data_IF_661276257627
#
_entry.id   IF_661276257627
#
_cell.length_a   1.000
_cell.length_b   1.000
_cell.length_c   1.000
_cell.angle_alpha   90.00
_cell.angle_beta   90.00
_cell.angle_gamma   90.00
#
_symmetry.space_group_name_H-M   'P 1'
#
loop_
_entity.id
_entity.type
_entity.pdbx_description
1 polymer ?
#
# COMPACT_ATOMS: atom_id res chain seq x y z
N UNK A 1 -8.01 -17.14 -31.16
CA UNK A 1 -8.48 -16.72 -30.12
C UNK A 1 -9.52 -16.33 -30.25
N UNK A 2 -11.09 -16.39 -30.44
CA UNK A 2 -12.13 -15.77 -30.25
C UNK A 2 -11.81 -14.50 -29.33
N UNK A 3 -11.87 -13.11 -29.16
CA UNK A 3 -12.10 -11.95 -28.52
C UNK A 3 -13.04 -12.59 -27.95
N UNK A 4 -13.34 -12.74 -26.48
CA UNK A 4 -14.15 -12.80 -25.40
C UNK A 4 -15.47 -11.47 -25.62
N UNK A 5 -16.72 -11.61 -26.28
CA UNK A 5 -17.33 -10.47 -26.59
C UNK A 5 -18.19 -10.08 -25.26
N UNK A 6 -17.34 -9.17 -24.39
CA UNK A 6 -18.02 -9.22 -23.38
C UNK A 6 -19.14 -8.76 -23.29
N UNK A 7 -20.10 -8.68 -22.53
CA UNK A 7 -21.90 -8.31 -22.63
C UNK A 7 -21.93 -6.72 -22.44
N UNK A 8 -23.15 -5.67 -22.70
CA UNK A 8 -22.91 -4.09 -22.42
C UNK A 8 -22.90 -4.83 -20.69
N UNK A 9 -23.53 -5.69 -20.29
CA UNK A 9 -23.77 -5.96 -18.63
C UNK A 9 -22.54 -5.51 -18.17
N UNK A 10 -21.14 -6.55 -18.07
CA UNK A 10 -20.45 -6.72 -18.11
C UNK A 10 -19.69 -5.51 -18.07
N UNK A 11 -19.87 -4.77 -19.30
CA UNK A 11 -18.67 -3.37 -19.71
C UNK A 11 -19.48 -2.18 -18.86
N UNK A 12 -20.68 -2.28 -18.61
CA UNK A 12 -21.11 -1.24 -17.78
C UNK A 12 -20.93 -1.21 -16.40
N UNK A 13 -20.80 -2.53 -15.92
CA UNK A 13 -20.15 -2.81 -14.48
C UNK A 13 -18.96 -2.28 -14.46
N UNK A 14 -18.07 -2.80 -15.24
CA UNK A 14 -16.32 -2.60 -14.96
C UNK A 14 -15.97 -0.79 -15.20
N UNK A 15 -17.35 -0.59 -16.08
CA UNK A 15 -16.95 1.08 -15.92
C UNK A 15 -17.44 2.07 -14.57
N UNK A 16 -18.44 1.68 -14.49
CA UNK A 16 -19.23 1.70 -13.21
C UNK A 16 -18.29 1.82 -11.90
N UNK A 17 -17.90 0.73 -11.42
CA UNK A 17 -16.91 0.23 -10.42
C UNK A 17 -15.33 0.94 -10.78
N UNK A 18 -15.17 0.85 -12.07
CA UNK A 18 -13.57 1.08 -12.06
C UNK A 18 -13.23 2.44 -12.60
N UNK A 19 -14.81 3.08 -12.47
CA UNK A 19 -14.75 4.70 -13.15
C UNK A 19 -14.84 5.85 -11.65
N UNK A 20 -15.13 4.80 -10.05
CA UNK A 20 -15.15 5.20 -9.42
C UNK A 20 -13.63 6.24 -8.89
N UNK A 21 -14.09 7.50 -8.13
CA UNK A 21 -12.98 8.67 -7.93
C UNK A 21 -12.02 7.38 -6.43
N UNK A 22 -10.53 7.76 -6.32
CA UNK A 22 -10.31 6.62 -6.00
C UNK A 22 -10.55 8.04 -4.66
N UNK A 23 -10.63 7.12 -3.36
CA UNK A 23 -10.88 7.40 -1.82
C UNK A 23 -9.37 7.56 -0.99
N UNK A 24 -8.88 8.82 -0.91
CA UNK A 24 -7.75 8.84 -0.03
C UNK A 24 -7.86 8.48 1.21
N UNK A 25 -6.61 7.50 1.72
CA UNK A 25 -7.09 7.42 3.23
C UNK A 25 -6.32 7.93 3.99
N UNK A 26 -7.17 8.33 5.56
CA UNK A 26 -6.60 8.48 6.18
C UNK A 26 -5.59 8.58 6.99
N UNK A 27 -4.68 7.36 6.69
CA UNK A 27 -3.61 7.18 6.92
C UNK A 27 -2.46 6.47 5.67
N UNK A 28 -1.14 7.21 5.74
CA UNK A 28 -0.50 6.03 4.58
C UNK A 28 0.81 5.36 5.38
N UNK A 29 0.92 4.01 5.06
CA UNK A 29 2.47 3.75 6.05
C UNK A 29 3.23 2.88 4.92
N UNK A 30 4.34 2.27 5.37
CA UNK A 30 4.74 1.55 4.48
C UNK A 30 5.44 0.26 4.98
N UNK A 31 5.48 -0.77 4.64
CA UNK A 31 5.85 -2.39 5.48
C UNK A 31 7.20 -2.68 4.20
N UNK A 32 7.86 -2.00 3.53
CA UNK A 32 8.98 -1.85 3.21
C UNK A 32 9.84 -0.95 2.46
N UNK A 33 10.96 -0.96 1.92
CA UNK A 33 11.75 -0.14 1.28
C UNK A 33 11.21 0.13 -0.34
N UNK A 34 10.68 -0.11 -0.80
CA UNK A 34 10.66 -0.52 -2.04
C UNK A 34 8.61 0.31 -1.99
N UNK A 35 8.50 1.67 -3.01
CA UNK A 35 7.71 2.36 -3.45
C UNK A 35 6.51 1.62 -3.61
N UNK A 36 6.25 0.44 -3.76
CA UNK A 36 5.27 -0.26 -3.58
C UNK A 36 4.39 -0.74 -2.71
N UNK A 37 5.85 -0.69 -2.02
CA UNK A 37 5.49 -1.81 -0.52
C UNK A 37 5.05 -0.55 0.57
N UNK A 38 4.10 0.36 0.05
CA UNK A 38 2.91 0.63 1.49
C UNK A 38 1.80 0.32 1.24
N UNK A 39 0.78 0.67 2.43
CA UNK A 39 -0.30 0.53 2.35
C UNK A 39 -1.22 1.72 3.22
N UNK A 40 -2.72 2.02 2.51
CA UNK A 40 -3.21 2.49 3.11
C UNK A 40 -4.40 2.35 4.29
N UNK A 41 -4.82 2.77 4.83
CA UNK A 41 -5.37 2.45 6.09
C UNK A 41 -6.96 3.25 6.52
N UNK A 42 -8.16 2.80 6.81
CA UNK A 42 -9.27 3.21 7.38
C UNK A 42 -9.49 2.49 8.72
N UNK A 43 -9.83 3.31 9.65
CA UNK A 43 -10.14 2.79 10.93
C UNK A 43 -11.56 3.01 11.20
N UNK A 44 -12.56 2.55 11.58
CA UNK A 44 -13.79 2.70 12.10
C UNK A 44 -14.03 3.54 12.88
N UNK A 45 -13.46 3.80 13.79
CA UNK A 45 -12.95 4.74 15.17
C UNK A 45 -14.23 4.04 16.14
N UNK A 46 -14.54 2.22 15.93
CA UNK A 46 -14.85 1.74 16.88
C UNK A 46 -13.70 0.92 17.75
N UNK A 47 -13.10 1.04 19.14
CA UNK A 47 -12.66 -0.16 19.77
C UNK A 47 -12.57 -1.12 19.47
N UNK A 48 -11.83 -2.04 19.00
CA UNK A 48 -11.64 -3.24 18.89
C UNK A 48 -12.30 -3.80 17.63
N UNK A 49 -12.34 -2.70 16.76
CA UNK A 49 -13.02 -3.07 15.20
C UNK A 49 -12.31 -4.33 14.50
N UNK A 50 -13.25 -5.18 13.54
CA UNK A 50 -12.62 -6.24 13.12
C UNK A 50 -11.70 -5.73 12.29
N UNK A 51 -10.22 -6.43 12.21
CA UNK A 51 -9.40 -6.06 10.93
C UNK A 51 -9.79 -7.14 9.61
N UNK A 52 -9.65 -6.43 8.88
CA UNK A 52 -9.48 -6.74 7.57
C UNK A 52 -8.44 -6.50 6.67
N UNK A 53 -7.35 -7.55 6.12
CA UNK A 53 -6.38 -7.05 5.02
C UNK A 53 -7.09 -7.23 4.05
N UNK A 54 -6.68 -5.98 3.36
CA UNK A 54 -7.74 -6.38 1.78
C UNK A 54 -6.81 -6.13 0.67
N UNK A 55 -6.86 -7.41 -0.60
CA UNK A 55 -5.99 -7.62 -1.21
C UNK A 55 -6.49 -6.85 -2.56
N UNK A 56 -5.91 -6.21 -3.60
CA UNK A 56 -6.50 -5.85 -4.84
C UNK A 56 -6.46 -7.00 -5.92
N UNK A 57 -7.54 -6.54 -7.07
CA UNK A 57 -7.59 -7.33 -7.64
C UNK A 57 -6.76 -6.36 -9.04
N UNK A 58 -7.01 -6.99 -10.35
CA UNK A 58 -6.65 -6.28 -11.27
C UNK A 58 -4.83 -7.13 -12.25
N UNK A 59 -5.51 -8.85 -12.11
CA UNK A 59 -4.32 -9.85 -13.03
C UNK A 59 -3.13 -9.00 -11.97
N UNK A 60 -2.41 -8.99 -11.18
CA UNK A 60 -1.27 -8.43 -10.31
C UNK A 60 -0.70 -7.66 -11.19
N UNK A 61 -1.20 -6.90 -12.17
CA UNK A 61 -0.57 -6.00 -12.92
C UNK A 61 -1.11 -4.38 -12.86
N UNK A 62 -2.07 -3.76 -11.92
CA UNK A 62 -2.98 -2.83 -11.41
C UNK A 62 -2.70 -2.32 -10.42
N UNK A 63 -2.32 -1.46 -9.84
CA UNK A 63 -2.77 -0.79 -8.70
C UNK A 63 -3.58 -1.12 -7.51
N UNK A 64 -3.87 -0.73 -6.41
CA UNK A 64 -4.98 -0.84 -5.26
C UNK A 64 -5.91 0.34 -5.38
N UNK A 65 -5.22 1.82 -5.95
CA UNK A 65 -6.43 2.80 -6.01
C UNK A 65 -7.59 2.76 -6.41
N UNK A 66 -7.85 1.70 -7.02
CA UNK A 66 -9.49 0.94 -8.08
C UNK A 66 -10.38 0.77 -6.66
N UNK A 67 -9.61 0.16 -5.53
CA UNK A 67 -10.36 -0.68 -4.74
C UNK A 67 -10.46 0.18 -3.09
N UNK A 68 -10.07 1.58 -3.66
CA UNK A 68 -9.99 2.73 -2.72
C UNK A 68 -11.54 2.67 -1.84
N UNK A 69 -12.36 3.29 -2.53
CA UNK A 69 -13.57 3.27 -2.62
C UNK A 69 -14.14 2.26 -1.84
N UNK A 70 -13.85 1.22 -2.46
CA UNK A 70 -14.44 -0.22 -0.88
C UNK A 70 -14.05 -0.18 0.06
N UNK A 71 -13.14 -0.08 0.17
CA UNK A 71 -11.70 0.26 1.34
C UNK A 71 -12.51 0.72 2.17
N UNK A 72 -13.01 2.29 2.19
CA UNK A 72 -13.42 3.34 2.63
C UNK A 72 -14.50 3.07 3.21
N UNK A 73 -15.48 2.40 2.20
CA UNK A 73 -16.68 2.20 2.31
C UNK A 73 -17.02 0.69 3.63
N UNK A 74 -16.37 -0.17 3.69
CA UNK A 74 -16.28 -1.35 4.64
C UNK A 74 -15.78 -0.70 5.50
N UNK A 75 -14.99 0.87 5.78
CA UNK A 75 -15.02 1.11 7.07
C UNK A 75 -15.89 1.81 7.96
N UNK A 76 -16.86 2.61 7.35
CA UNK A 76 -18.01 2.38 7.76
C UNK A 76 -18.97 1.74 7.75
N UNK A 77 -18.66 0.52 7.44
CA UNK A 77 -19.57 -0.60 7.96
C UNK A 77 -18.73 -1.22 9.36
N UNK A 78 -18.29 -0.47 9.92
CA UNK A 78 -17.38 -1.00 11.07
C UNK A 78 -16.45 -1.83 10.80
N UNK A 79 -15.49 -1.61 9.83
CA UNK A 79 -14.07 -2.29 9.54
C UNK A 79 -12.96 -1.56 10.04
N UNK A 80 -11.91 -2.28 10.58
CA UNK A 80 -10.50 -1.76 10.55
C UNK A 80 -9.89 -2.19 8.88
N UNK A 81 -9.16 -1.49 7.86
CA UNK A 81 -9.27 -1.85 6.90
C UNK A 81 -7.81 -1.57 6.24
N UNK A 82 -6.97 -2.70 5.73
CA UNK A 82 -5.59 -2.40 5.98
C UNK A 82 -5.71 -2.41 4.41
N UNK A 83 -5.51 -1.52 3.49
CA UNK A 83 -5.13 -2.04 1.62
C UNK A 83 -3.55 -1.73 1.42
N UNK A 84 -3.14 -2.89 1.45
CA UNK A 84 -1.48 -2.66 0.63
C UNK A 84 -1.08 -2.87 -0.84
N UNK A 85 -0.39 -1.85 -1.23
CA UNK A 85 -0.12 -2.39 -2.47
C UNK A 85 0.93 -3.51 -2.60
N UNK A 86 1.06 -4.27 -3.39
CA UNK A 86 2.41 -5.15 -3.93
C UNK A 86 3.20 -4.38 -5.12
N UNK A 87 4.21 -5.26 -5.32
CA UNK A 87 4.87 -5.01 -6.77
C UNK A 87 4.11 -5.93 -7.39
N UNK A 88 4.38 -5.05 -8.63
CA UNK A 88 3.42 -5.72 -9.54
C UNK A 88 3.76 -6.16 -10.79
N UNK A 89 3.04 -7.23 -11.60
CA UNK A 89 3.68 -8.11 -12.75
C UNK A 89 3.85 -6.83 -13.73
N UNK A 90 4.76 -6.84 -15.10
CA UNK A 90 5.11 -6.04 -15.82
C UNK A 90 5.93 -4.91 -15.35
N UNK A 91 6.47 -4.84 -13.67
CA UNK A 91 7.07 -3.76 -13.28
C UNK A 91 8.23 -4.68 -12.34
N UNK A 92 8.47 -3.72 -11.25
CA UNK A 92 9.08 -4.72 -10.22
C UNK A 92 8.66 -5.99 -9.37
N UNK A 93 7.26 -6.13 -10.07
CA UNK A 93 6.90 -7.91 -9.44
C UNK A 93 6.94 -8.82 -10.29
N UNK A 94 5.81 -9.77 -9.77
CA UNK A 94 5.80 -10.91 -10.51
C UNK A 94 6.64 -11.98 -9.64
N UNK A 95 6.68 -12.95 -9.89
CA UNK A 95 7.91 -14.22 -9.34
C UNK A 95 9.28 -13.58 -9.15
N UNK A 96 9.88 -13.57 -8.11
CA UNK A 96 9.36 -14.22 -6.97
C UNK A 96 8.79 -12.69 -6.43
N UNK A 97 8.95 -11.40 -6.60
CA UNK A 97 8.86 -10.30 -5.81
C UNK A 97 7.39 -9.96 -5.21
N UNK A 98 6.40 -9.87 -6.12
CA UNK A 98 4.77 -10.47 -5.37
C UNK A 98 4.53 -11.08 -4.66
N UNK A 99 4.93 -12.13 -4.27
CA UNK A 99 4.53 -13.38 -3.49
C UNK A 99 5.55 -13.29 -2.01
N UNK A 100 6.55 -12.16 -2.50
CA UNK A 100 7.82 -12.02 -0.82
C UNK A 100 6.68 -10.84 -0.75
N UNK A 101 6.44 -10.31 -1.44
CA UNK A 101 5.52 -8.80 -0.73
C UNK A 101 4.16 -9.31 0.03
N UNK A 102 3.49 -9.77 -0.85
CA UNK A 102 2.45 -10.14 0.09
C UNK A 102 2.25 -11.43 0.73
N UNK A 103 3.98 -11.84 1.36
CA UNK A 103 4.11 -12.99 2.66
C UNK A 103 4.68 -11.79 3.43
N UNK A 104 5.17 -10.83 3.46
CA UNK A 104 5.47 -9.75 4.16
C UNK A 104 4.00 -8.82 4.71
N UNK A 105 3.55 -8.96 4.18
CA UNK A 105 2.03 -8.31 4.21
C UNK A 105 1.68 -8.83 5.57
N UNK A 106 1.07 -10.10 4.99
CA UNK A 106 0.22 -10.51 6.42
C UNK A 106 0.72 -11.41 7.57
N UNK A 107 2.16 -11.49 7.16
CA UNK A 107 3.35 -11.58 8.22
C UNK A 107 3.44 -10.48 9.38
N UNK A 108 2.81 -9.51 8.61
CA UNK A 108 3.59 -8.16 9.31
C UNK A 108 2.49 -7.14 9.70
N UNK A 109 2.07 -7.11 8.92
CA UNK A 109 0.58 -5.36 9.01
C UNK A 109 -0.32 -6.08 10.41
N UNK A 110 -0.60 -6.90 10.07
CA UNK A 110 -1.87 -7.49 11.04
C UNK A 110 -1.41 -6.98 12.75
N UNK A 111 0.19 -6.76 12.73
CA UNK A 111 0.64 -6.78 13.93
C UNK A 111 0.18 -7.57 15.43
N UNK A 112 -0.12 -9.13 14.91
CA UNK A 112 -0.67 -10.33 16.20
C UNK A 112 -2.51 -9.44 16.50
N UNK A 113 -3.10 -8.72 15.60
CA UNK A 113 -4.50 -8.94 15.82
C UNK A 113 -5.44 -10.18 15.05
N UNK A 114 -6.18 -10.93 15.22
CA UNK A 114 -6.78 -11.71 14.50
C UNK A 114 -7.22 -10.77 13.65
N UNK A 115 -7.36 -11.56 11.99
CA UNK A 115 -8.02 -10.66 10.74
C UNK A 115 -8.73 -11.57 10.12
N UNK A 116 -9.27 -10.99 9.15
CA UNK A 116 -10.09 -11.84 7.99
C UNK A 116 -9.00 -11.13 6.79
N UNK A 117 -8.71 -12.39 5.51
CA UNK A 117 -7.57 -11.56 4.77
C UNK A 117 -8.88 -11.81 3.86
N UNK A 118 -9.06 -10.88 3.17
CA UNK A 118 -9.71 -10.52 1.79
C UNK A 118 -9.35 -10.30 0.95
N UNK A 119 -9.62 -10.59 -0.55
CA UNK A 119 -9.16 -10.57 -1.75
C UNK A 119 -9.88 -10.55 -3.05
N UNK A 120 -9.86 -9.25 -3.97
CA UNK A 120 -10.44 -9.49 -4.96
C UNK A 120 -10.19 -9.95 -6.29
N UNK A 121 -10.60 -10.93 -6.98
CA UNK A 121 -9.86 -11.45 -8.51
C UNK A 121 -8.33 -11.85 -8.48
N UNK A 122 -7.56 -11.30 -8.52
CA UNK A 122 -6.36 -11.65 -8.26
C UNK A 122 -5.66 -11.42 -6.86
N UNK A 123 -6.35 -10.69 -6.08
CA UNK A 123 -6.05 -10.24 -4.94
C UNK A 123 -6.92 -11.63 -3.99
N UNK A 124 -7.65 -12.10 -4.85
CA UNK A 124 -8.45 -13.33 -3.91
C UNK A 124 -7.75 -14.22 -4.44
N UNK A 125 -7.21 -14.79 -5.33
CA UNK A 125 -5.80 -15.77 -6.19
C UNK A 125 -5.17 -15.51 -4.66
N UNK A 126 -4.10 -14.84 -4.56
CA UNK A 126 -3.44 -14.46 -3.32
C UNK A 126 -3.62 -14.29 -1.87
N UNK A 127 -4.83 -13.82 -1.63
CA UNK A 127 -5.35 -14.45 -0.15
C UNK A 127 -5.74 -15.91 -0.09
N UNK A 128 -6.21 -16.72 -1.34
CA UNK A 128 -5.76 -18.10 -1.21
C UNK A 128 -4.72 -19.03 -0.68
N UNK A 129 -3.89 -18.23 -1.77
CA UNK A 129 -1.94 -18.64 -1.50
C UNK A 129 -2.24 -18.58 -0.69
N UNK A 130 -2.22 -17.28 0.47
CA UNK A 130 -1.63 -17.24 1.91
C UNK A 130 -2.50 -18.53 2.41
N UNK A 131 -3.71 -18.93 2.61
CA UNK A 131 -4.29 -19.86 3.57
C UNK A 131 -3.22 -20.87 2.98
N UNK A 132 -3.26 -21.09 1.69
CA UNK A 132 -2.36 -22.80 1.48
C UNK A 132 -1.07 -22.40 1.68
N UNK A 133 0.24 -21.61 2.31
CA UNK A 133 1.43 -21.45 2.68
C UNK A 133 1.50 -22.85 3.63
N UNK A 134 1.01 -23.00 4.37
CA UNK A 134 0.77 -24.50 5.43
C UNK A 134 1.01 -25.30 4.52
N UNK A 135 0.62 -25.54 2.89
CA UNK A 135 0.68 -26.76 2.93
C UNK A 135 2.66 -27.01 1.30
N UNK A 136 2.84 -25.81 1.49
CA UNK A 136 4.57 -25.20 1.12
C UNK A 136 5.35 -26.57 1.30
N UNK A 137 6.10 -27.27 0.63
CA UNK A 137 7.62 -27.89 1.29
C UNK A 137 7.72 -26.92 2.07
N UNK A 138 8.53 -27.88 3.47
CA UNK A 138 9.22 -27.10 4.59
C UNK A 138 10.51 -26.51 4.34
N UNK A 139 10.89 -26.48 3.37
CA UNK A 139 12.16 -25.59 2.43
C UNK A 139 11.88 -24.13 1.68
N UNK A 140 10.52 -23.95 1.26
CA UNK A 140 10.15 -22.70 0.84
C UNK A 140 9.88 -21.67 1.92
N UNK A 141 10.57 -20.63 1.17
CA UNK A 141 11.15 -19.22 1.80
C UNK A 141 9.53 -18.90 2.13
N UNK A 142 8.12 -19.12 1.71
CA UNK A 142 6.89 -18.86 1.83
C UNK A 142 6.00 -20.05 2.65
N UNK A 143 6.71 -20.98 3.16
CA UNK A 143 5.82 -21.94 4.30
C UNK A 143 5.78 -21.43 5.61
N UNK A 144 4.71 -21.22 6.15
CA UNK A 144 4.28 -20.78 7.31
C UNK A 144 3.13 -21.49 8.38
N UNK A 145 3.05 -21.80 9.09
CA UNK A 145 2.27 -22.70 10.38
C UNK A 145 1.57 -20.93 10.94
N UNK A 146 2.29 -19.68 11.00
CA UNK A 146 0.91 -18.75 11.10
C UNK A 146 0.08 -18.15 9.94
N UNK A 147 -0.64 -18.83 9.75
CA UNK A 147 -2.06 -18.66 9.15
C UNK A 147 -2.99 -17.33 9.30
N UNK A 148 -3.84 -17.02 8.31
CA UNK A 148 -4.77 -15.86 8.54
C UNK A 148 -5.68 -16.76 9.25
N UNK A 149 -6.62 -15.61 10.23
CA UNK A 149 -7.53 -15.95 10.86
C UNK A 149 -8.94 -16.57 10.02
N UNK A 150 -9.07 -16.53 8.77
CA UNK A 150 -9.94 -16.70 8.01
C UNK A 150 -9.88 -16.08 6.33
N UNK A 151 -10.05 -16.39 5.27
CA UNK A 151 -10.02 -16.03 3.95
C UNK A 151 -11.54 -15.47 3.69
N UNK A 152 -12.02 -14.82 2.84
CA UNK A 152 -12.10 -14.19 1.50
C UNK A 152 -12.03 -13.89 0.56
N UNK A 153 -12.22 -15.05 -0.24
CA UNK A 153 -11.77 -15.04 -1.52
C UNK A 153 -13.06 -14.15 -2.39
N UNK A 154 -13.21 -13.43 -3.23
CA UNK A 154 -14.37 -12.45 -3.93
C UNK A 154 -13.89 -12.67 -5.51
N UNK A 155 -14.34 -13.50 -6.08
CA UNK A 155 -14.20 -13.76 -7.76
C UNK A 155 -12.80 -14.53 -7.86
N UNK A 156 -12.69 -14.80 -7.08
CA UNK A 156 -11.02 -15.23 -7.22
C UNK A 156 -10.30 -15.89 -8.29
N UNK A 157 -9.37 -15.70 -9.04
CA UNK A 157 -8.79 -16.57 -9.64
C UNK A 157 -7.86 -17.65 -8.43
N UNK A 158 -7.82 -18.63 -9.04
CA UNK A 158 -7.55 -20.24 -8.28
C UNK A 158 -7.02 -21.13 -9.15
N UNK A 159 -6.85 -21.43 -9.87
CA UNK A 159 -6.69 -21.99 -11.09
C UNK A 159 -5.76 -20.91 -12.10
N UNK A 160 -4.27 -20.94 -12.26
CA UNK A 160 -3.43 -20.31 -12.64
C UNK A 160 -3.31 -21.20 -14.56
N UNK A 161 -3.24 -22.64 -14.62
CA UNK A 161 -3.04 -23.34 -15.49
C UNK A 161 -4.40 -22.87 -16.37
N UNK A 162 -5.73 -22.99 -15.74
CA UNK A 162 -7.13 -22.33 -16.35
C UNK A 162 -7.07 -20.97 -17.02
N UNK A 163 -6.38 -19.99 -16.25
CA UNK A 163 -6.15 -18.77 -16.14
C UNK A 163 -5.23 -18.77 -17.31
N UNK A 164 -4.19 -19.37 -17.71
CA UNK A 164 -3.76 -19.01 -18.60
C UNK A 164 -4.02 -19.82 -19.86
N UNK A 165 -4.60 -21.16 -19.69
CA UNK A 165 -5.64 -22.01 -21.18
C UNK A 165 -6.72 -20.85 -21.65
N UNK A 166 -7.10 -20.34 -20.62
CA UNK A 166 -8.30 -19.36 -21.31
C UNK A 166 -7.81 -18.02 -21.83
N UNK A 167 -6.53 -17.49 -21.65
CA UNK A 167 -6.07 -16.18 -21.73
C UNK A 167 -6.53 -15.19 -21.17
N UNK A 168 -6.63 -15.32 -20.10
CA UNK A 168 -7.48 -14.66 -19.26
C UNK A 168 -5.93 -13.03 -18.89
N UNK A 169 -6.61 -12.07 -19.16
CA UNK A 169 -5.88 -10.81 -19.27
C UNK A 169 -4.66 -10.66 -20.12
N UNK A 170 -4.67 -10.85 -21.50
CA UNK A 170 -3.58 -11.05 -22.45
C UNK A 170 -2.19 -12.21 -21.32
N UNK A 171 -2.47 -12.92 -21.05
CA UNK A 171 -1.83 -14.44 -20.78
C UNK A 171 -1.47 -13.39 -19.50
N UNK A 172 -1.42 -12.88 -18.45
CA UNK A 172 -1.27 -12.56 -17.34
C UNK A 172 -0.31 -13.32 -16.46
N UNK A 173 -0.93 -14.38 -16.40
CA UNK A 173 -0.78 -15.73 -15.33
C UNK A 173 0.76 -16.04 -15.79
N UNK A 174 1.14 -16.14 -16.94
CA UNK A 174 2.61 -16.40 -17.90
C UNK A 174 3.20 -15.17 -17.52
N UNK A 175 2.62 -14.01 -17.93
CA UNK A 175 3.53 -12.49 -16.75
C UNK A 175 3.92 -12.75 -15.51
N UNK A 176 3.37 -13.27 -14.91
CA UNK A 176 3.16 -13.15 -13.07
C UNK A 176 4.39 -14.12 -13.21
N UNK A 177 4.29 -15.44 -13.60
CA UNK A 177 5.21 -16.53 -13.66
C UNK A 177 6.66 -16.36 -14.47
N UNK A 178 6.95 -15.42 -14.52
CA UNK A 178 8.32 -15.11 -16.00
C UNK A 178 8.19 -15.52 -17.14
N UNK A 179 6.85 -15.98 -17.54
CA UNK A 179 7.02 -16.06 -19.14
C UNK A 179 6.65 -18.24 -19.65
N UNK A 180 6.70 -18.59 -20.32
CA UNK A 180 6.54 -19.74 -20.59
C UNK A 180 7.78 -20.86 -19.78
N UNK A 181 8.64 -20.53 -19.80
CA UNK A 181 9.74 -21.90 -19.29
C UNK A 181 9.45 -22.20 -17.80
N UNK A 182 9.34 -20.83 -17.22
CA UNK A 182 9.07 -21.28 -15.70
C UNK A 182 7.70 -21.41 -15.39
N UNK A 183 6.50 -21.25 -16.12
CA UNK A 183 4.92 -21.46 -15.97
C UNK A 183 4.74 -22.52 -15.10
N UNK A 184 5.24 -23.88 -15.67
CA UNK A 184 4.50 -24.99 -15.24
C UNK A 184 5.40 -25.60 -13.81
N UNK A 185 6.78 -25.19 -13.67
CA UNK A 185 7.60 -25.44 -12.70
C UNK A 185 7.54 -24.61 -11.91
N UNK A 186 6.71 -23.46 -11.61
CA UNK A 186 6.52 -22.69 -10.52
C UNK A 186 5.04 -22.53 -10.20
N UNK A 187 4.31 -23.12 -10.86
CA UNK A 187 2.66 -23.84 -10.42
C UNK A 187 2.64 -24.14 -8.77
N UNK A 188 3.16 -25.08 -9.21
CA UNK A 188 3.74 -26.26 -7.61
C UNK A 188 3.31 -25.09 -6.06
N UNK A 189 4.27 -24.16 -6.32
CA UNK A 189 4.26 -22.90 -5.63
C UNK A 189 3.56 -21.63 -5.06
N UNK A 190 2.38 -21.50 -5.65
CA UNK A 190 1.68 -20.31 -6.08
C UNK A 190 0.38 -20.79 -6.30
N UNK A 191 -0.33 -21.44 -6.94
CA UNK A 191 -1.60 -21.89 -7.93
C UNK A 191 -2.06 -22.37 -6.62
N UNK A 192 -3.33 -22.12 -5.64
CA UNK A 192 -4.02 -22.46 -5.54
C UNK A 192 -4.71 -23.86 -5.52
N UNK A 193 -5.37 -24.30 -6.73
CA UNK A 193 -5.79 -25.51 -6.86
C UNK A 193 -5.16 -26.23 -6.53
N UNK A 194 -3.71 -26.20 -7.06
CA UNK A 194 -2.64 -27.25 -7.17
C UNK A 194 -1.97 -27.66 -5.91
N UNK A 195 -2.09 -26.55 -5.17
CA UNK A 195 -1.82 -26.75 -3.68
C UNK A 195 -2.35 -27.10 -2.67
N UNK A 196 -3.46 -27.59 -3.28
CA UNK A 196 -4.64 -28.34 -2.30
C UNK A 196 -5.28 -29.03 -3.13
N UNK A 197 -4.87 -29.59 -4.22
CA UNK A 197 -5.58 -31.03 -4.82
C UNK A 197 -5.24 -32.06 -3.45
N UNK A 198 -4.26 -32.71 -3.11
CA UNK A 198 -3.47 -33.46 -2.51
C UNK A 198 -4.04 -33.61 -1.25
N UNK A 199 -3.71 -32.38 -0.51
CA UNK A 199 -4.96 -31.66 0.81
C UNK A 199 -6.15 -32.19 1.38
N UNK A 200 -6.89 -31.31 0.16
CA UNK A 200 -8.27 -31.39 -0.26
C UNK A 200 -8.67 -29.98 1.52
N UNK A 201 -7.83 -29.45 1.91
CA UNK A 201 -8.09 -28.43 2.88
C UNK A 201 -6.76 -27.83 3.29
N UNK A 202 -7.13 -26.48 3.34
CA UNK A 202 -6.01 -25.60 4.01
C UNK A 202 -6.12 -25.45 5.86
N UNK A 203 -6.75 -25.46 6.21
CA UNK A 203 -7.10 -25.92 7.63
C UNK A 203 -7.58 -24.03 8.02
N UNK A 204 -7.60 -23.55 7.33
CA UNK A 204 -8.19 -21.77 7.22
C UNK A 204 -9.68 -21.65 7.41
N UNK A 205 -10.44 -21.28 7.83
CA UNK A 205 -11.98 -20.58 7.08
C UNK A 205 -11.89 -20.28 5.85
N UNK A 206 -12.17 -20.84 4.42
CA UNK A 206 -12.20 -19.96 3.46
C UNK A 206 -14.12 -19.59 3.00
N UNK A 207 -14.29 -18.83 2.76
CA UNK A 207 -15.41 -18.34 1.58
C UNK A 207 -15.28 -17.94 0.24
N UNK A 208 -15.56 -18.26 -0.62
CA UNK A 208 -15.66 -18.01 -1.35
C UNK A 208 -16.98 -17.68 -2.04
N UNK A 209 -16.38 -16.03 -2.26
CA UNK A 209 -18.39 -15.48 -2.62
C UNK A 209 -18.10 -15.00 -4.19
N UNK A 210 -18.95 -15.01 -5.52
CA UNK A 210 -18.72 -14.86 -6.54
C UNK A 210 -20.00 -14.33 -6.94
N UNK A 211 -20.44 -13.90 -7.81
CA UNK A 211 -21.26 -12.98 -9.12
C UNK A 211 -21.93 -14.73 -9.86
N UNK A 212 -23.50 -14.91 -10.17
CA UNK A 212 -23.42 -15.97 -10.80
C UNK A 212 -23.53 -15.61 -12.23
N UNK A 213 -23.62 -14.44 -12.57
CA UNK A 213 -23.45 -13.74 -14.23
C UNK A 213 -21.81 -12.56 -14.03
N UNK A 214 -20.81 -13.50 -13.63
CA UNK A 214 -19.34 -13.01 -13.84
C UNK A 214 -18.77 -13.44 -14.82
N UNK A 215 -18.81 -12.83 -16.11
CA UNK A 215 -18.27 -12.92 -17.52
C UNK A 215 -16.64 -12.80 -17.59
N UNK A 216 -15.73 -11.97 -16.74
CA UNK A 216 -14.42 -11.85 -16.58
C UNK A 216 -13.50 -12.63 -16.06
N UNK A 217 -14.14 -13.42 -15.01
CA UNK A 217 -13.67 -14.75 -14.04
C UNK A 217 -14.55 -16.01 -14.70
N UNK A 218 -14.10 -16.90 -15.71
CA UNK A 218 -14.93 -17.99 -16.25
C UNK A 218 -15.25 -18.92 -14.94
N UNK A 219 -16.41 -19.27 -14.64
CA UNK A 219 -17.11 -19.94 -13.13
C UNK A 219 -16.22 -21.45 -12.75
N UNK A 220 -15.22 -21.90 -13.56
CA UNK A 220 -15.14 -22.72 -13.39
C UNK A 220 -13.80 -22.94 -12.60
N UNK A 221 -13.06 -21.62 -12.28
CA UNK A 221 -12.12 -21.33 -11.43
C UNK A 221 -12.60 -21.56 -10.03
N UNK A 222 -14.27 -21.34 -10.14
CA UNK A 222 -14.95 -21.44 -8.81
C UNK A 222 -15.05 -23.12 -8.34
N UNK A 223 -15.88 -23.71 -9.42
CA UNK A 223 -16.57 -24.94 -9.43
C UNK A 223 -15.29 -25.99 -9.23
N UNK A 224 -13.94 -25.89 -10.02
CA UNK A 224 -13.49 -26.22 -9.79
C UNK A 224 -11.79 -26.34 -8.64
N UNK A 225 -12.18 -24.97 -8.21
CA UNK A 225 -11.99 -25.36 -6.79
C UNK A 225 -12.74 -25.80 -5.84
N UNK A 226 -13.62 -25.56 -5.71
CA UNK A 226 -15.07 -26.29 -4.76
C UNK A 226 -14.73 -27.56 -4.40
N UNK A 227 -14.58 -27.91 -5.99
CA UNK A 227 -14.71 -29.52 -6.03
C UNK A 227 -13.19 -30.43 -5.02
N UNK A 228 -12.15 -29.89 -5.28
CA UNK A 228 -10.64 -30.28 -4.06
C UNK A 228 -11.01 -29.52 -2.95
N UNK A 229 -11.62 -28.27 -2.63
CA UNK A 229 -11.63 -27.90 -0.99
C UNK A 229 -13.01 -28.35 -0.12
N UNK A 230 -12.25 -29.04 0.40
CA UNK A 230 -13.61 -29.87 1.68
C UNK A 230 -14.26 -29.07 2.37
N UNK A 231 -13.28 -27.81 3.11
CA UNK A 231 -13.67 -27.21 3.94
C UNK A 231 -14.04 -25.65 3.50
N UNK A 232 -14.73 -25.56 2.06
CA UNK A 232 -15.05 -24.41 1.44
C UNK A 232 -16.00 -24.17 2.05
N UNK A 233 -16.32 -22.92 2.27
CA UNK A 233 -17.82 -22.53 1.67
C UNK A 233 -17.81 -21.37 0.80
N UNK A 234 -19.05 -21.73 -0.34
CA UNK A 234 -19.23 -20.85 -1.54
C UNK A 234 -20.21 -20.19 -1.28
N UNK A 235 -20.71 -19.10 -1.86
CA UNK A 235 -21.95 -17.81 -1.75
C UNK A 235 -21.74 -17.10 -3.20
N UNK A 236 -22.58 -17.87 -3.76
CA UNK A 236 -22.94 -17.14 -5.29
C UNK A 236 -23.79 -16.36 -5.22
N UNK A 237 -23.74 -15.15 -5.49
CA UNK A 237 -24.76 -14.09 -5.51
C UNK A 237 -25.86 -13.90 -7.09
N UNK A 238 -27.01 -13.81 -7.44
CA UNK A 238 -27.79 -14.31 -8.72
C UNK A 238 -27.58 -12.74 -9.04
N UNK A 239 -27.77 -12.65 -10.07
CA UNK A 239 -27.66 -11.30 -11.19
C UNK A 239 -26.85 -10.57 -10.73
N UNK A 240 -25.26 -10.90 -10.49
CA UNK A 240 -24.16 -10.44 -9.75
C UNK A 240 -23.23 -10.60 -10.73
N UNK A 241 -22.72 -9.33 -11.21
CA UNK A 241 -20.87 -9.50 -11.96
C UNK A 241 -19.67 -9.75 -11.33
N UNK A 242 -18.71 -9.19 -12.23
CA UNK A 242 -17.70 -9.27 -11.44
C UNK A 242 -17.09 -8.04 -10.23
N UNK A 243 -17.61 -7.55 -10.99
CA UNK A 243 -17.40 -6.25 -10.23
C UNK A 243 -18.47 -5.51 -9.05
N UNK A 244 -19.24 -5.60 -8.82
CA UNK A 244 -20.43 -5.21 -7.98
C UNK A 244 -20.12 -5.40 -6.81
N UNK A 245 -19.52 -7.00 -6.69
CA UNK A 245 -18.39 -7.74 -5.33
C UNK A 245 -17.74 -6.09 -4.53
N UNK A 246 -17.58 -5.56 -5.29
CA UNK A 246 -16.48 -4.35 -4.80
C UNK A 246 -17.25 -2.81 -4.84
N UNK A 247 -18.64 -2.80 -5.35
CA UNK A 247 -19.13 -1.44 -6.17
C UNK A 247 -19.59 -1.12 -4.60
N UNK A 248 -19.26 0.01 -3.74
CA UNK A 248 -19.90 0.60 -2.50
C UNK A 248 -21.10 0.69 -2.48
N UNK A 249 -21.57 -0.07 -1.59
CA UNK A 249 -23.31 0.01 -1.12
C UNK A 249 -24.14 -0.76 -1.80
N UNK A 250 -23.70 -1.31 -3.23
CA UNK A 250 -24.23 -2.18 -4.00
C UNK A 250 -25.24 -3.68 -3.32
N UNK A 251 -25.45 -4.39 -3.55
CA UNK A 251 -26.04 -5.69 -3.21
C UNK A 251 -24.82 -6.40 -2.83
N UNK A 252 -24.16 -7.02 -3.75
CA UNK A 252 -22.62 -7.85 -3.79
C UNK A 252 -22.12 -7.05 -2.44
N UNK A 253 -21.74 -5.83 -2.72
CA UNK A 253 -20.80 -5.13 -1.30
C UNK A 253 -21.37 -5.18 0.05
N UNK A 254 -22.66 -5.37 0.30
CA UNK A 254 -23.40 -5.46 1.61
C UNK A 254 -23.55 -6.92 1.79
N UNK A 255 -23.87 -8.10 1.07
CA UNK A 255 -23.27 -9.18 1.09
C UNK A 255 -21.76 -9.79 1.38
N UNK A 256 -20.62 -9.19 0.76
CA UNK A 256 -19.20 -9.19 1.05
C UNK A 256 -18.95 -8.64 2.86
N UNK A 257 -19.64 -7.42 3.26
CA UNK A 257 -19.48 -7.04 4.85
C UNK A 257 -20.39 -7.94 5.36
N UNK A 258 -21.41 -8.51 5.43
CA UNK A 258 -22.04 -9.49 6.05
C UNK A 258 -21.29 -10.78 6.39
N UNK A 259 -21.03 -11.33 5.20
CA UNK A 259 -20.10 -12.23 5.18
C UNK A 259 -18.47 -11.99 6.24
N UNK A 260 -17.98 -10.79 6.07
CA UNK A 260 -16.60 -10.38 6.57
C UNK A 260 -17.41 -9.77 8.15
N UNK A 261 -18.21 -10.22 8.59
CA UNK A 261 -19.39 -9.54 10.02
C UNK A 261 -19.44 -11.04 10.85
N UNK A 262 -19.96 -12.04 9.95
CA UNK A 262 -19.69 -13.35 10.58
C UNK A 262 -18.72 -14.46 10.53
N UNK A 263 -17.90 -14.02 9.55
CA UNK A 263 -15.89 -14.55 9.71
C UNK A 263 -15.48 -13.92 10.99
N UNK A 264 -15.69 -12.39 10.62
CA UNK A 264 -14.50 -12.10 12.11
C UNK A 264 -15.19 -12.10 13.52
N UNK A 265 -16.83 -12.35 13.57
CA UNK A 265 -17.11 -12.73 14.90
C UNK A 265 -17.19 -14.26 15.17
N UNK A 266 -16.12 -15.09 14.31
CA UNK A 266 -15.68 -16.39 14.48
C UNK A 266 -14.04 -16.35 15.22
N UNK A 267 -13.41 -15.28 14.91
CA UNK A 267 -12.39 -15.29 15.50
C UNK A 267 -12.06 -14.95 17.07
N UNK A 268 -10.80 -15.80 17.39
CA UNK A 268 -10.82 -15.42 18.70
C UNK A 268 -10.47 -14.17 19.49
N UNK A 269 -11.19 -13.59 20.06
CA UNK A 269 -10.98 -12.19 20.85
C UNK A 269 -9.52 -12.12 21.10
N UNK A 270 -9.31 -10.45 20.60
CA UNK A 270 -7.92 -10.13 20.88
C UNK A 270 -6.97 -10.44 22.33
N UNK A 271 -6.34 -10.92 22.51
CA UNK A 271 -6.05 -11.54 24.08
C UNK A 271 -5.30 -12.54 24.38
N UNK A 272 -6.13 -13.73 23.51
CA UNK A 272 -5.50 -15.47 24.12
C UNK A 272 -4.96 -15.36 23.11
N UNK A 273 -3.13 -15.12 23.60
CA UNK A 273 -2.21 -15.65 23.16
C UNK A 273 -1.30 -16.48 24.37
N UNK A 274 -1.56 -17.98 24.83
CA UNK A 274 -0.83 -18.41 25.45
C UNK A 274 0.49 -18.07 25.84
N UNK A 275 0.73 -17.38 26.55
CA UNK A 275 2.22 -17.41 27.28
C UNK A 275 3.31 -17.78 26.76
N UNK A 276 3.83 -18.17 25.84
CA UNK A 276 5.57 -18.31 25.70
C UNK A 276 6.23 -17.23 26.56
N UNK A 277 6.51 -17.83 27.85
CA UNK A 277 7.82 -16.68 28.62
C UNK A 277 9.19 -16.74 28.01
N UNK A 278 9.42 -15.06 27.41
CA UNK A 278 11.04 -14.64 27.40
C UNK A 278 10.73 -13.13 27.59
N UNK A 279 11.71 -12.96 28.13
CA UNK A 279 12.71 -11.93 28.44
C UNK A 279 12.55 -10.24 28.41
N UNK A 280 12.52 -10.08 29.38
CA UNK A 280 12.52 -7.97 29.41
C UNK A 280 13.80 -7.71 28.73
N UNK A 281 13.90 -6.32 28.10
CA UNK A 281 14.60 -5.41 28.45
C UNK A 281 13.85 -3.81 28.09
N UNK A 282 14.22 -2.53 28.52
CA UNK A 282 13.16 -1.62 28.76
C UNK A 282 14.27 -0.34 27.99
N UNK A 283 13.86 0.88 28.16
CA UNK A 283 14.18 2.02 28.09
C UNK A 283 13.57 3.71 28.06
N UNK A 284 13.60 4.63 27.95
CA UNK A 284 12.86 5.85 29.02
C UNK A 284 13.43 6.97 27.98
N UNK A 285 12.23 8.54 27.87
CA UNK A 285 12.82 9.23 27.26
C UNK A 285 12.77 10.37 28.25
N UNK A 286 13.21 11.80 27.99
CA UNK A 286 13.30 12.77 29.08
C UNK A 286 13.54 14.32 28.05
N UNK A 287 13.04 14.59 28.81
CA UNK A 287 12.79 16.19 28.24
C UNK A 287 13.64 17.28 29.10
N UNK A 288 14.14 18.40 27.74
CA UNK A 288 14.90 19.67 28.38
C UNK A 288 15.23 20.46 27.96
N UNK A 289 15.12 21.93 28.72
CA UNK A 289 15.22 22.93 27.26
C UNK A 289 16.14 23.77 27.45
N UNK A 290 16.50 23.96 26.26
CA UNK A 290 17.70 24.84 25.99
C UNK A 290 19.20 23.83 25.71
N UNK A 291 19.57 23.59 24.54
CA UNK A 291 20.81 22.95 24.75
C UNK A 291 21.49 22.49 23.49
N UNK A 292 22.26 22.81 22.70
CA UNK A 292 23.03 22.64 21.64
C UNK A 292 22.83 20.93 21.22
N UNK A 293 22.64 20.00 20.05
CA UNK A 293 22.27 18.70 20.30
C UNK A 293 23.16 18.29 18.87
N UNK A 294 24.13 17.19 19.03
CA UNK A 294 24.56 16.94 17.55
C UNK A 294 24.93 15.21 17.90
N UNK A 295 24.73 14.45 17.06
CA UNK A 295 24.30 12.77 16.94
C UNK A 295 25.40 12.61 15.24
N UNK A 296 26.21 12.02 15.81
CA UNK A 296 26.89 11.03 14.39
C UNK A 296 26.82 9.72 14.55
N UNK A 297 25.91 9.03 13.54
CA UNK A 297 25.32 7.56 13.60
C UNK A 297 23.99 7.44 12.72
N UNK A 298 23.97 6.00 12.69
CA UNK A 298 22.85 5.41 11.47
C UNK A 298 21.55 5.51 12.52
N UNK A 299 20.46 6.29 11.99
CA UNK A 299 19.06 5.46 12.59
C UNK A 299 18.84 6.72 13.82
N UNK A 300 19.32 8.01 13.77
CA UNK A 300 19.21 9.30 14.89
C UNK A 300 18.11 9.84 15.01
N UNK A 301 17.20 10.11 15.76
CA UNK A 301 15.78 11.22 15.71
C UNK A 301 16.20 11.78 16.73
N UNK A 302 15.95 13.54 16.50
CA UNK A 302 16.34 14.64 17.29
C UNK A 302 14.73 15.33 17.01
N UNK A 303 14.94 15.93 18.14
CA UNK A 303 13.45 17.06 18.13
C UNK A 303 13.70 17.78 19.15
N UNK A 304 13.80 19.36 18.65
CA UNK A 304 13.97 20.61 19.78
C UNK A 304 12.53 21.44 19.60
N UNK A 305 11.97 21.93 21.01
CA UNK A 305 11.28 23.03 20.49
C UNK A 305 12.11 24.33 21.20
N UNK A 306 12.05 25.46 20.69
CA UNK A 306 12.56 26.60 20.66
C UNK A 306 14.07 27.40 20.28
N UNK A 307 14.83 28.01 20.45
CA UNK A 307 15.56 28.74 19.95
C UNK A 307 17.27 27.64 19.60
N UNK A 308 17.01 26.79 18.57
CA UNK A 308 18.19 25.72 19.04
C UNK A 308 19.05 25.82 17.77
N UNK A 309 20.15 24.83 18.11
CA UNK A 309 21.26 24.70 16.92
C UNK A 309 21.04 23.36 16.95
N UNK A 310 20.91 22.59 15.47
CA UNK A 310 20.93 20.85 15.26
C UNK A 310 21.87 20.66 14.40
N UNK A 311 22.85 19.31 14.30
CA UNK A 311 23.56 19.36 13.26
C UNK A 311 24.18 18.12 12.89
N UNK A 312 23.54 17.65 12.38
CA UNK A 312 23.52 15.57 12.27
C UNK A 312 23.88 15.16 10.90
N UNK A 313 24.92 14.33 11.30
CA UNK A 313 25.85 13.84 9.58
C UNK A 313 25.29 12.14 9.85
N UNK A 314 25.07 11.79 8.57
CA UNK A 314 24.47 10.23 8.34
C UNK A 314 23.43 10.36 7.81
N UNK A 315 22.59 9.26 8.47
CA UNK A 315 21.13 9.03 7.88
C UNK A 315 20.05 8.86 9.16
N UNK A 316 19.64 9.84 9.26
CA UNK A 316 18.54 10.61 10.79
C UNK A 316 17.40 11.14 10.27
N UNK A 317 16.67 11.82 10.95
CA UNK A 317 15.50 12.46 11.09
C UNK A 317 15.85 13.89 12.19
N UNK A 318 15.08 15.24 12.12
CA UNK A 318 15.66 16.22 12.56
C UNK A 318 14.32 16.91 12.43
N UNK A 319 13.92 17.46 13.79
CA UNK A 319 12.20 18.33 13.48
C UNK A 319 12.47 19.35 14.86
N UNK A 320 12.45 20.95 13.88
CA UNK A 320 12.85 22.08 14.97
C UNK A 320 11.23 22.92 15.14
N UNK A 321 11.03 23.04 16.40
CA UNK A 321 9.83 24.23 16.23
C UNK A 321 10.38 25.28 16.78
N UNK A 322 10.24 26.83 16.19
CA UNK A 322 10.67 28.14 16.75
C UNK A 322 11.54 28.73 15.35
N UNK A 323 12.57 29.48 16.14
CA UNK A 323 13.67 29.93 15.72
C UNK A 323 14.62 29.47 15.96
N UNK A 324 15.11 28.52 14.81
CA UNK A 324 16.07 27.40 14.83
C UNK A 324 17.19 27.53 13.07
N UNK A 325 18.33 26.67 14.01
CA UNK A 325 19.36 26.58 12.77
C UNK A 325 19.66 25.18 12.35
N UNK A 326 18.90 24.35 11.38
CA UNK A 326 19.56 22.78 11.47
C UNK A 326 20.10 22.66 10.07
N UNK A 327 20.91 21.74 10.23
CA UNK A 327 22.02 21.70 9.88
C UNK A 327 22.54 19.36 8.90
N UNK A 328 21.66 19.16 8.07
CA UNK A 328 22.37 17.82 7.99
C UNK A 328 23.48 17.52 6.55
N UNK A 329 24.00 16.41 6.89
CA UNK A 329 24.90 16.31 5.33
C UNK A 329 24.68 13.98 5.73
N UNK A 330 24.27 13.91 4.68
CA UNK A 330 23.80 12.86 4.40
C UNK A 330 22.23 12.47 3.81
N UNK A 331 21.90 11.54 4.06
CA UNK A 331 20.69 11.11 3.93
C UNK A 331 19.50 10.82 4.35
N UNK A 332 19.18 12.03 4.71
CA UNK A 332 18.17 12.35 6.18
C UNK A 332 16.78 13.20 5.82
N UNK A 333 16.15 13.54 6.50
CA UNK A 333 14.57 14.36 6.73
C UNK A 333 14.70 15.05 8.12
N UNK A 334 14.80 16.97 7.16
CA UNK A 334 14.68 17.38 8.57
C UNK A 334 13.49 18.76 8.36
N UNK A 335 13.07 18.76 9.16
CA UNK A 335 11.48 19.77 9.49
C UNK A 335 11.60 20.59 10.29
N UNK A 336 11.63 21.96 9.77
CA UNK A 336 11.47 22.88 10.38
C UNK A 336 9.45 24.00 10.45
N UNK A 337 9.13 24.28 11.03
CA UNK A 337 7.73 25.28 11.44
C UNK A 337 8.34 26.50 12.62
N UNK A 338 8.16 27.77 12.11
CA UNK A 338 8.56 28.70 12.88
C UNK A 338 8.70 30.26 11.32
N UNK A 339 9.23 30.87 12.62
CA UNK A 339 10.06 31.88 11.88
C UNK A 339 11.60 32.63 12.05
N UNK A 340 12.16 33.15 10.94
CA UNK A 340 13.64 32.77 10.96
C UNK A 340 14.21 31.84 10.89
N UNK A 341 13.48 30.11 10.89
CA UNK A 341 14.52 29.29 10.28
C UNK A 341 15.28 29.23 9.04
N UNK A 342 16.17 28.38 9.29
CA UNK A 342 17.31 28.22 8.46
C UNK A 342 18.00 26.56 8.27
N UNK A 343 17.58 25.98 7.51
CA UNK A 343 17.82 25.09 6.84
C UNK A 343 18.88 24.53 5.93
N UNK A 344 20.24 23.68 5.92
CA UNK A 344 20.93 23.24 5.12
C UNK A 344 21.02 21.93 4.86
N UNK A 345 20.97 21.45 3.73
CA UNK A 345 21.33 19.72 3.46
C UNK A 345 22.11 19.62 2.47
N UNK A 346 23.11 18.55 3.05
CA UNK A 346 24.22 18.18 1.81
C UNK A 346 23.61 16.67 1.64
N UNK A 347 23.31 15.96 0.56
CA UNK A 347 23.45 14.60 -0.02
C UNK A 347 21.87 14.13 -0.29
N UNK A 348 21.21 13.68 -0.32
CA UNK A 348 20.18 12.56 -0.44
C UNK A 348 19.11 12.59 0.53
N UNK A 349 17.91 13.47 0.47
CA UNK A 349 16.80 13.85 1.47
C UNK A 349 15.77 14.52 1.24
N UNK A 350 14.87 15.10 2.25
CA UNK A 350 13.60 15.48 2.37
C UNK A 350 13.83 16.81 3.24
N UNK A 351 13.66 18.07 3.18
CA UNK A 351 13.63 19.34 3.63
C UNK A 351 11.29 19.68 3.49
N UNK A 352 11.26 20.33 4.44
CA UNK A 352 9.98 20.89 4.78
C UNK A 352 9.97 21.88 5.58
N UNK A 353 9.85 23.13 5.20
CA UNK A 353 9.78 24.25 6.03
C UNK A 353 8.21 24.79 5.91
N UNK A 354 8.16 25.45 7.44
CA UNK A 354 6.42 25.75 6.95
C UNK A 354 6.76 26.81 7.79
N UNK A 355 6.35 28.33 7.20
CA UNK A 355 6.68 29.92 7.81
C UNK A 355 7.55 30.40 7.14
N UNK A 356 8.34 31.11 7.66
CA UNK A 356 9.53 32.56 6.74
C UNK A 356 10.68 32.13 7.78
N UNK A 357 11.34 31.64 6.55
CA UNK A 357 12.91 31.01 6.48
C UNK A 357 13.69 31.04 5.42
N UNK A 358 14.76 30.05 5.35
CA UNK A 358 15.63 29.68 3.83
C UNK A 358 15.90 28.78 4.39
N UNK A 359 16.10 27.95 2.67
CA UNK A 359 16.74 26.50 2.91
C UNK A 359 17.67 26.34 1.77
N UNK A 360 18.25 25.53 1.92
CA UNK A 360 19.45 25.25 0.76
C UNK A 360 19.56 24.13 0.69
N UNK A 361 19.83 23.42 -0.43
CA UNK A 361 19.87 21.74 -0.63
C UNK A 361 20.86 21.44 -1.46
N UNK A 362 21.96 21.06 -1.47
CA UNK A 362 22.99 20.17 -2.48
C UNK A 362 22.69 18.64 -2.74
N UNK A 363 22.38 18.34 -3.86
CA UNK A 363 22.34 16.81 -3.83
C UNK A 363 20.92 16.15 -4.57
N UNK A 364 20.32 14.76 -4.08
CA UNK A 364 19.04 14.71 -4.85
C UNK A 364 17.91 14.45 -3.73
N UNK A 365 17.61 15.53 -3.77
CA UNK A 365 16.33 15.83 -2.33
C UNK A 365 15.50 16.26 -3.11
N UNK A 366 14.24 16.68 -2.12
CA UNK A 366 12.79 16.63 -2.29
C UNK A 366 12.76 18.24 -1.21
N UNK A 367 12.29 19.29 -1.54
CA UNK A 367 12.05 20.26 -1.11
C UNK A 367 10.53 20.92 -1.21
N UNK A 368 9.92 20.89 0.30
CA UNK A 368 8.80 21.68 0.19
C UNK A 368 8.66 22.44 1.20
N UNK A 369 7.82 24.22 0.69
CA UNK A 369 8.02 25.14 1.27
C UNK A 369 6.62 25.57 1.67
N UNK A 370 6.24 25.92 2.65
CA UNK A 370 4.35 26.66 2.61
C UNK A 370 4.90 27.74 3.62
N UNK A 371 4.76 29.20 2.77
CA UNK A 371 5.09 30.74 3.74
C UNK A 371 5.75 31.60 2.65
N UNK A 372 6.93 32.82 3.45
CA UNK A 372 7.66 33.42 2.85
C UNK A 372 9.00 32.96 2.81
N UNK A 373 9.51 32.23 2.07
CA UNK A 373 10.69 31.70 2.33
C UNK A 373 11.72 32.02 1.24
N UNK A 374 12.96 31.40 1.18
CA UNK A 374 13.77 31.15 -0.14
C UNK A 374 14.30 30.33 0.31
N UNK A 375 14.30 29.69 -0.84
CA UNK A 375 14.49 28.29 -1.44
C UNK A 375 16.00 28.18 -2.59
N UNK A 376 17.36 27.50 -2.32
CA UNK A 376 18.47 27.37 -3.17
C UNK A 376 18.71 25.74 -3.22
N UNK A 377 18.58 25.49 -4.60
CA UNK A 377 18.75 24.07 -4.79
C UNK A 377 20.22 24.32 -5.66
N UNK A 378 20.70 22.89 -5.82
CA UNK A 378 22.06 22.67 -6.81
C UNK A 378 22.39 20.98 -6.87
N UNK A 379 21.67 20.66 -7.84
CA UNK A 379 21.60 19.27 -7.77
C UNK A 379 21.07 18.34 -9.18
N UNK A 380 21.40 17.22 -9.28
CA UNK A 380 20.27 15.91 -10.18
C UNK A 380 18.92 15.40 -9.52
N UNK A 381 17.65 15.64 -10.28
CA UNK A 381 16.58 14.88 -9.68
C UNK A 381 15.84 15.51 -8.93
N UNK A 382 16.53 16.79 -7.78
CA UNK A 382 15.22 17.69 -6.90
C UNK A 382 14.33 17.65 -7.61
N UNK A 383 13.50 18.02 -6.14
CA UNK A 383 11.48 18.67 -6.91
C UNK A 383 11.70 19.02 -5.74
N UNK A 384 11.02 20.77 -6.05
CA UNK A 384 10.60 21.50 -5.56
C UNK A 384 8.95 21.85 -5.42
N UNK A 385 8.24 21.92 -4.54
CA UNK A 385 7.32 22.45 -4.01
C UNK A 385 6.83 23.62 -3.08
N UNK A 386 6.31 25.05 -3.65
CA UNK A 386 6.50 26.08 -2.78
C UNK A 386 4.64 26.63 -2.94
N UNK A 387 4.74 26.88 -1.84
CA UNK A 387 3.04 27.47 -1.63
C UNK A 387 3.30 28.61 -1.13
N UNK A 388 3.25 29.69 -1.39
CA UNK A 388 3.84 31.67 -0.94
C UNK A 388 3.74 32.53 -2.27
N UNK A 389 4.84 32.94 -0.88
CA UNK A 389 5.63 34.49 -1.84
C UNK A 389 6.91 34.72 -2.14
N UNK A 390 7.75 33.44 -1.84
CA UNK A 390 9.10 33.67 -1.93
C UNK A 390 10.00 33.38 -3.31
N UNK A 391 11.21 33.05 -3.07
CA UNK A 391 12.51 32.78 -3.87
C UNK A 391 12.76 31.43 -4.31
N UNK A 392 12.77 31.48 -5.30
CA UNK A 392 13.64 29.78 -5.66
C UNK A 392 14.79 30.00 -6.87
N UNK A 393 16.13 29.48 -6.23
CA UNK A 393 16.84 29.61 -7.23
C UNK A 393 17.35 28.31 -7.13
N UNK A 394 17.34 27.29 -8.49
CA UNK A 394 17.89 26.25 -8.59
C UNK A 394 19.01 26.13 -9.99
N UNK A 395 19.88 25.28 -9.77
CA UNK A 395 21.43 24.96 -10.75
C UNK A 395 20.78 23.52 -11.00
N UNK A 396 20.79 23.00 -12.54
CA UNK A 396 20.69 21.46 -12.20
C UNK A 396 19.30 20.78 -13.30
N UNK A 397 19.28 19.52 -12.88
CA UNK A 397 18.47 18.85 -13.45
C UNK A 397 17.02 18.58 -12.45
N UNK A 398 16.11 19.12 -12.42
CA UNK A 398 14.98 19.09 -11.15
C UNK A 398 13.45 19.75 -11.93
N UNK A 399 12.56 19.51 -11.10
CA UNK A 399 11.14 19.92 -11.35
C UNK A 399 10.63 21.01 -10.47
N UNK A 400 9.86 21.87 -11.10
CA UNK A 400 9.58 22.97 -10.28
C UNK A 400 8.12 22.87 -9.62
N UNK A 401 7.31 23.47 -8.40
CA UNK A 401 6.15 23.87 -8.93
C UNK A 401 5.77 24.53 -7.83
N UNK A 402 5.20 26.20 -8.33
CA UNK A 402 4.84 26.75 -7.31
C UNK A 402 3.31 27.53 -7.45
N UNK A 403 2.53 26.95 -6.37
CA UNK A 403 1.44 27.80 -6.13
C UNK A 403 1.12 29.19 -5.25
N UNK A 404 0.56 30.42 -5.69
CA UNK A 404 0.35 31.25 -5.26
C UNK A 404 0.67 32.71 -5.84
N UNK A 405 0.14 33.70 -4.59
CA UNK A 405 0.45 34.96 -5.52
C UNK A 405 1.96 35.89 -5.66
N UNK A 406 2.83 35.64 -6.62
CA UNK A 406 3.91 36.39 -6.39
C UNK A 406 5.60 35.86 -6.31
N UNK A 407 5.50 34.61 -6.51
CA UNK A 407 6.76 33.64 -6.50
C UNK A 407 7.90 34.08 -7.61
N UNK A 408 8.71 34.09 -7.09
CA UNK A 408 9.73 34.56 -8.35
C UNK A 408 11.13 33.16 -8.39
N UNK A 409 11.11 32.31 -9.70
CA UNK A 409 12.01 31.30 -9.50
C UNK A 409 13.08 31.72 -10.96
N UNK A 410 14.25 31.55 -10.41
CA UNK A 410 15.49 31.23 -11.75
C UNK A 410 15.62 30.15 -11.73
N UNK A 411 16.12 29.77 -12.72
CA UNK A 411 16.53 28.22 -13.14
C UNK A 411 17.59 28.49 -14.00
N UNK A 412 18.48 27.23 -13.28
CA UNK A 412 19.78 27.08 -14.64
C UNK A 412 20.10 25.56 -15.19
N UNK A 413 19.75 25.21 -16.03
CA UNK A 413 19.65 23.76 -16.54
C UNK A 413 18.43 23.08 -17.33
N UNK A 414 18.24 21.91 -17.43
CA UNK A 414 17.24 21.14 -18.27
C UNK A 414 15.77 20.68 -17.97
N UNK A 415 15.35 20.96 -16.32
CA UNK A 415 14.32 20.94 -15.79
C UNK A 415 12.88 21.88 -16.28
N UNK A 416 11.97 21.48 -15.83
CA UNK A 416 10.65 22.25 -15.77
C UNK A 416 9.75 22.89 -15.21
N UNK A 417 9.09 24.20 -15.36
CA UNK A 417 8.82 24.97 -14.20
C UNK A 417 7.37 25.03 -14.36
N UNK A 418 6.13 24.48 -13.49
CA UNK A 418 4.59 24.76 -13.18
C UNK A 418 4.23 26.00 -12.55
N UNK A 419 3.71 26.76 -13.25
CA UNK A 419 2.84 27.62 -12.51
C UNK A 419 1.40 27.58 -12.30
N UNK A 420 1.08 27.33 -11.01
CA UNK A 420 -0.53 27.74 -10.99
C UNK A 420 -0.99 29.07 -9.93
N UNK A 421 -1.34 29.94 -11.00
CA UNK A 421 -2.13 30.90 -10.57
C UNK A 421 -3.56 30.87 -10.25
N UNK A 422 -3.71 31.04 -9.11
CA UNK A 422 -5.11 31.00 -8.66
C UNK A 422 -6.29 32.19 -9.10
N UNK A 423 -6.65 32.10 -10.31
CA UNK A 423 -7.63 33.21 -10.92
C UNK A 423 -8.77 33.66 -9.87
N UNK A 424 -8.37 34.93 -9.66
CA UNK A 424 -9.34 36.05 -8.63
C UNK A 424 -10.22 35.85 -9.21
N UNK A 425 -11.49 35.11 -9.21
CA UNK A 425 -12.86 35.57 -9.71
C UNK A 425 -13.35 36.75 -8.86
N UNK A 426 -13.85 37.81 -9.46
CA UNK A 426 -14.58 39.02 -9.24
C UNK A 426 -16.04 39.04 -9.54
#
# INVERSE_FOLDING_TARGET
MTSRVVSVFAAEEERRVLGLKPVLAPVHGRYGEHPHQSYDAWFSGTAGAPLVVLLHGGYWRYDRMHLTPFAAWLSQQGFDVLLPGFRRSGGAGGYPETFDDVARIVDTLPQGRPYVLAGHCSGGHLALWCAARGLLPPGSRWHTRTLPGGVLALAPITDLTATRRDGLSDDAALQLLGGEPHFTARLPEVDPLSLLRNAGTTGVPTVLLHGAADEEVPLTQFSDYAAVHRDLQTVVLPGTGHYTLIEPGAPGARAVADTLRSMTAALPPQGTVQAAEEGTDGRTAEEGTDGRMAEEGTGGRMAEEGTGRTVEAGTGRTAEAGTGWTAEAGAGQAAEEGTGGRTAMEGAGWTAEAGTGRTAEAGTGWTAEAGAGQAAEEGTGGRTVEEGTGRTVEEGTGWTVEAGTGGRTAKEGTGWTIKEERAAHR
#
